data_IF_160741561955
#
_entry.id   IF_160741561955
#
_cell.length_a   1.000
_cell.length_b   1.000
_cell.length_c   1.000
_cell.angle_alpha   90.00
_cell.angle_beta   90.00
_cell.angle_gamma   90.00
#
_symmetry.space_group_name_H-M   'P 1'
#
loop_
_entity.id
_entity.type
_entity.pdbx_description
1 polymer ?
#
# COMPACT_ATOMS: atom_id res chain seq x y z
N UNK A 1 -43.69 25.52 -3.14
CA UNK A 1 -42.70 26.38 -3.00
C UNK A 1 -42.30 26.24 -1.17
N UNK A 2 -41.27 25.02 -0.92
CA UNK A 2 -40.57 25.99 0.42
C UNK A 2 -39.02 25.94 -0.42
N UNK A 3 -37.97 26.72 -0.65
CA UNK A 3 -37.31 28.08 0.35
C UNK A 3 -36.02 26.07 1.30
N UNK A 4 -35.02 26.71 0.52
CA UNK A 4 -33.59 25.97 0.99
C UNK A 4 -32.92 26.64 2.47
N UNK A 5 -32.88 26.04 3.54
CA UNK A 5 -31.49 26.50 3.94
C UNK A 5 -30.76 25.15 4.29
N UNK A 6 -29.15 26.22 3.81
CA UNK A 6 -28.44 24.90 3.79
C UNK A 6 -27.59 24.99 5.62
N UNK A 7 -27.09 24.18 5.90
CA UNK A 7 -25.77 24.23 7.10
C UNK A 7 -25.21 23.05 7.86
N UNK A 8 -24.31 23.15 6.58
CA UNK A 8 -22.97 22.27 7.47
C UNK A 8 -22.84 20.87 7.79
N UNK A 9 -22.51 19.65 7.42
CA UNK A 9 -22.15 18.58 8.14
C UNK A 9 -20.32 19.18 7.85
N UNK A 10 -19.78 19.67 9.42
CA UNK A 10 -18.03 19.55 9.03
C UNK A 10 -17.02 18.14 8.70
N UNK A 11 -16.00 18.15 8.48
CA UNK A 11 -15.20 17.29 7.89
C UNK A 11 -15.07 16.07 8.90
N UNK A 12 -15.55 14.83 9.00
CA UNK A 12 -15.22 13.80 8.80
C UNK A 12 -14.30 13.32 8.18
N UNK A 13 -13.45 12.97 8.81
CA UNK A 13 -11.88 12.13 8.12
C UNK A 13 -12.44 11.05 7.20
N UNK A 14 -12.18 10.97 5.98
CA UNK A 14 -12.74 10.05 5.35
C UNK A 14 -11.68 8.69 5.07
N UNK A 15 -12.01 8.24 5.99
CA UNK A 15 -11.29 6.56 6.17
C UNK A 15 -11.68 5.79 4.82
N UNK A 16 -11.15 5.99 4.09
CA UNK A 16 -11.14 4.56 2.90
C UNK A 16 -11.52 3.32 3.29
N UNK A 17 -12.16 2.89 3.25
CA UNK A 17 -12.41 1.27 3.48
C UNK A 17 -11.05 0.49 3.13
N UNK A 18 -10.29 -0.17 4.17
CA UNK A 18 -9.23 -0.73 3.58
C UNK A 18 -10.03 -2.52 3.25
N UNK A 19 -10.34 -2.39 2.04
CA UNK A 19 -10.73 -3.81 1.53
C UNK A 19 -9.34 -4.70 1.58
N UNK A 20 -9.50 -5.55 2.86
CA UNK A 20 -8.54 -6.38 2.87
C UNK A 20 -8.93 -7.46 2.09
N UNK A 21 -7.73 -7.74 0.81
CA UNK A 21 -8.21 -8.88 0.04
C UNK A 21 -8.37 -10.17 0.91
N UNK A 22 -9.56 -10.80 0.10
CA UNK A 22 -10.12 -12.04 0.07
C UNK A 22 -9.08 -13.13 -0.54
N UNK A 23 -8.03 -13.70 0.80
CA UNK A 23 -7.32 -14.44 0.30
C UNK A 23 -7.96 -15.99 -0.64
N UNK A 24 -7.56 -15.24 -2.14
CA UNK A 24 -8.61 -16.61 -2.70
C UNK A 24 -7.34 -17.58 -3.22
N UNK A 25 -7.18 -18.78 -2.70
CA UNK A 25 -6.34 -19.90 -2.92
C UNK A 25 -5.63 -19.65 -4.88
N UNK A 26 -4.08 -19.62 -4.94
CA UNK A 26 -3.66 -19.53 -5.84
C UNK A 26 -3.53 -18.46 -6.97
N UNK A 27 -4.10 -17.63 -6.28
CA UNK A 27 -3.48 -16.10 -6.86
C UNK A 27 -3.08 -15.52 -5.72
N UNK A 28 -1.65 -15.38 -5.99
CA UNK A 28 -0.92 -14.43 -4.59
C UNK A 28 -1.23 -12.59 -5.05
N UNK A 29 -2.66 -12.76 -3.39
CA UNK A 29 -3.08 -10.67 -3.52
C UNK A 29 -2.30 -9.85 -3.74
N UNK A 30 -2.78 -9.46 -4.30
CA UNK A 30 -2.24 -8.10 -5.10
C UNK A 30 -2.81 -6.99 -3.99
N UNK A 31 -2.04 -6.14 -3.22
CA UNK A 31 -2.79 -5.15 -2.40
C UNK A 31 -3.09 -3.68 -3.40
N UNK A 32 -3.78 -3.05 -3.20
CA UNK A 32 -3.90 -1.68 -3.59
C UNK A 32 -3.95 -0.88 -2.78
N UNK A 33 -3.22 0.57 -2.99
CA UNK A 33 -4.16 1.53 -2.34
C UNK A 33 -4.64 2.74 -3.16
N UNK A 34 -5.60 3.53 -3.00
CA UNK A 34 -6.11 4.04 -3.43
C UNK A 34 -6.45 5.74 -2.89
N UNK A 35 -6.51 6.63 -3.25
CA UNK A 35 -6.25 8.17 -3.06
C UNK A 35 -6.29 9.30 -3.88
N UNK A 36 -6.56 10.36 -3.78
CA UNK A 36 -6.91 11.57 -4.20
C UNK A 36 -5.72 11.70 -5.45
N UNK A 37 -4.44 11.16 -5.02
CA UNK A 37 -3.35 11.69 -5.99
C UNK A 37 -3.32 10.18 -6.82
N UNK A 38 -4.01 9.28 -6.63
CA UNK A 38 -4.19 8.00 -7.49
C UNK A 38 -3.88 6.91 -6.64
N UNK A 39 -3.84 5.77 -7.77
CA UNK A 39 -3.19 4.55 -7.06
C UNK A 39 -2.01 3.50 -7.19
N UNK A 40 -1.67 2.69 -6.25
CA UNK A 40 -0.18 1.70 -6.25
C UNK A 40 -0.86 0.93 -5.92
N UNK A 41 0.01 -0.21 -6.85
CA UNK A 41 -0.08 -1.44 -6.52
C UNK A 41 0.99 -1.72 -5.62
N UNK A 42 1.07 -3.11 -4.58
CA UNK A 42 1.86 -3.75 -4.09
C UNK A 42 1.77 -5.23 -3.48
N UNK A 43 2.83 -6.11 -3.62
CA UNK A 43 2.83 -7.31 -3.25
C UNK A 43 2.97 -7.65 -1.53
N UNK A 44 2.92 -7.85 -0.79
CA UNK A 44 3.63 -7.94 0.74
C UNK A 44 4.25 -9.53 0.88
N UNK A 45 4.89 -9.94 1.47
CA UNK A 45 5.51 -11.10 2.26
C UNK A 45 5.39 -11.25 3.57
N UNK A 46 4.89 -11.74 3.86
CA UNK A 46 4.79 -12.04 5.72
C UNK A 46 5.62 -13.55 6.06
N UNK A 47 6.23 -12.55 7.14
CA UNK A 47 7.69 -14.09 7.50
C UNK A 47 6.34 -14.59 7.99
N UNK A 48 7.12 -16.67 7.90
CA UNK A 48 6.76 -17.54 8.20
C UNK A 48 5.96 -17.43 9.76
N UNK A 49 6.68 -17.01 10.79
CA UNK A 49 6.42 -16.81 12.06
C UNK A 49 5.02 -15.91 12.26
N UNK A 50 4.52 -15.56 11.53
CA UNK A 50 3.54 -14.18 11.42
C UNK A 50 2.19 -14.92 11.62
N UNK A 51 1.81 -14.57 12.79
CA UNK A 51 0.41 -15.33 13.51
C UNK A 51 -0.72 -14.46 13.49
N UNK A 52 -0.61 -13.30 12.79
CA UNK A 52 -1.43 -12.13 12.46
C UNK A 52 -1.52 -11.14 13.64
N UNK A 53 -0.96 -11.44 14.94
CA UNK A 53 -1.64 -10.90 16.02
C UNK A 53 -0.62 -9.68 16.56
N UNK A 54 0.36 -10.26 15.80
CA UNK A 54 1.77 -9.58 16.48
C UNK A 54 2.15 -8.24 15.34
N UNK A 55 2.43 -6.91 16.09
CA UNK A 55 3.17 -5.91 15.38
C UNK A 55 4.29 -6.40 14.82
N UNK A 56 4.61 -6.40 13.69
CA UNK A 56 5.69 -6.28 12.72
C UNK A 56 6.56 -5.01 12.16
N UNK A 57 7.96 -5.13 12.31
CA UNK A 57 8.43 -4.07 11.42
C UNK A 57 8.35 -3.68 9.97
N UNK A 58 7.29 -2.93 9.03
CA UNK A 58 7.22 -3.24 7.68
C UNK A 58 8.64 -2.45 7.00
N UNK A 59 9.51 -3.55 6.19
CA UNK A 59 10.42 -2.68 5.28
C UNK A 59 9.84 -2.59 3.89
N UNK A 60 10.16 -1.87 3.49
CA UNK A 60 9.58 -0.74 2.03
C UNK A 60 10.51 -1.28 0.85
N UNK A 61 10.73 -2.50 0.33
CA UNK A 61 11.72 -2.78 -1.11
C UNK A 61 11.20 -1.97 -2.44
N UNK A 62 11.67 -0.98 -2.57
CA UNK A 62 11.31 -0.20 -3.97
C UNK A 62 12.42 -0.35 -4.95
N UNK A 63 11.80 -1.16 -5.83
CA UNK A 63 12.90 -1.24 -7.21
C UNK A 63 13.51 0.04 -8.17
N UNK A 64 14.46 -0.73 -9.10
CA UNK A 64 15.33 0.49 -9.75
C UNK A 64 14.44 0.81 -11.41
N UNK A 65 14.70 1.80 -12.13
CA UNK A 65 14.18 1.96 -13.55
C UNK A 65 14.51 0.32 -13.90
N UNK A 66 13.23 0.28 -15.06
CA UNK A 66 12.72 -1.13 -15.62
C UNK A 66 12.72 -2.23 -14.81
N UNK A 67 12.25 -2.12 -13.74
CA UNK A 67 11.94 -3.45 -13.11
C UNK A 67 10.44 -3.04 -12.14
N UNK A 68 9.81 -4.07 -11.68
CA UNK A 68 9.21 -3.97 -11.15
C UNK A 68 8.84 -4.33 -9.38
N UNK A 69 8.06 -4.29 -8.48
CA UNK A 69 8.48 -4.78 -7.50
C UNK A 69 8.09 -6.14 -7.12
N UNK A 70 7.30 -7.10 -7.91
CA UNK A 70 6.81 -8.04 -7.75
C UNK A 70 6.35 -8.52 -9.80
N UNK A 71 6.28 -10.02 -9.68
CA UNK A 71 5.51 -10.24 -11.20
C UNK A 71 7.15 -10.78 -12.28
N UNK A 72 7.54 -9.47 -13.31
CA UNK A 72 8.39 -9.98 -13.95
C UNK A 72 9.92 -8.76 -13.84
N UNK A 73 10.60 -9.50 -14.03
CA UNK A 73 12.05 -8.74 -13.71
C UNK A 73 11.89 -7.87 -12.31
N UNK A 74 12.08 -8.07 -11.26
CA UNK A 74 11.32 -7.99 -10.33
C UNK A 74 12.03 -7.53 -8.81
N UNK A 75 12.27 -6.60 -7.96
CA UNK A 75 12.68 -6.68 -6.77
C UNK A 75 12.52 -7.61 -5.99
N UNK A 76 11.49 -8.23 -5.88
CA UNK A 76 11.27 -9.26 -4.78
C UNK A 76 11.96 -11.21 -5.60
N UNK A 77 12.00 -11.05 -6.47
CA UNK A 77 12.79 -12.11 -7.13
C UNK A 77 14.13 -11.95 -7.28
N UNK A 78 14.71 -10.86 -7.29
CA UNK A 78 15.74 -10.88 -7.56
C UNK A 78 16.51 -10.15 -6.49
N UNK A 79 16.32 -10.08 -4.93
CA UNK A 79 16.20 -10.27 -3.78
C UNK A 79 16.28 -11.05 -2.90
N UNK A 80 17.51 -11.03 -1.47
CA UNK A 80 16.70 -11.94 -1.12
C UNK A 80 16.05 -11.53 0.53
N UNK A 81 15.38 -10.54 0.48
CA UNK A 81 14.77 -10.00 1.46
C UNK A 81 13.86 -10.83 2.20
N UNK A 82 12.86 -11.55 1.33
CA UNK A 82 11.89 -12.92 1.67
C UNK A 82 12.92 -13.73 2.64
N UNK A 83 13.79 -13.92 2.14
CA UNK A 83 14.15 -15.12 3.22
C UNK A 83 15.09 -14.26 4.61
N UNK A 84 15.51 -13.11 4.40
CA UNK A 84 15.90 -12.71 5.60
C UNK A 84 14.58 -11.87 6.57
N UNK A 85 13.41 -11.55 5.98
CA UNK A 85 12.50 -11.77 6.67
C UNK A 85 11.97 -12.79 7.54
N UNK A 86 11.85 -14.06 6.87
CA UNK A 86 11.85 -15.19 7.64
C UNK A 86 12.64 -15.52 9.05
N UNK A 87 13.85 -15.13 8.42
CA UNK A 87 14.84 -15.43 9.51
C UNK A 87 14.77 -14.43 10.73
N UNK A 88 14.58 -12.99 10.49
CA UNK A 88 14.69 -11.69 11.23
C UNK A 88 13.68 -11.04 11.83
N UNK A 89 12.23 -11.87 10.99
CA UNK A 89 10.50 -11.28 11.94
C UNK A 89 10.17 -10.04 11.19
N UNK A 90 10.43 -9.95 10.21
CA UNK A 90 9.93 -8.08 9.61
C UNK A 90 8.97 -8.87 8.52
N UNK A 91 8.32 -7.60 7.95
CA UNK A 91 7.01 -7.61 6.68
C UNK A 91 7.73 -6.95 5.85
N UNK A 92 7.89 -7.30 4.46
CA UNK A 92 8.53 -7.15 3.23
C UNK A 92 7.39 -6.74 2.33
N UNK A 93 7.34 -5.47 1.39
CA UNK A 93 6.49 -4.66 1.19
C UNK A 93 6.97 -4.40 0.04
N UNK A 94 6.76 -4.63 -1.68
CA UNK A 94 7.30 -4.59 -2.63
C UNK A 94 6.12 -3.94 -3.34
N UNK A 95 6.26 -2.42 -3.46
CA UNK A 95 5.36 -1.61 -4.76
C UNK A 95 6.20 -1.56 -5.98
N UNK A 96 5.40 -2.03 -7.06
CA UNK A 96 5.32 -0.92 -8.40
C UNK A 96 4.61 -0.08 -9.14
N UNK A 97 5.77 0.35 -9.21
CA UNK A 97 5.09 1.60 -10.39
C UNK A 97 4.62 1.57 -11.21
N UNK A 98 3.48 2.06 -12.20
CA UNK A 98 3.07 2.39 -12.91
C UNK A 98 2.94 2.97 -14.56
N UNK A 99 3.26 2.25 -15.63
CA UNK A 99 3.81 2.62 -16.91
C UNK A 99 3.63 3.89 -17.38
N UNK A 100 2.22 4.12 -16.99
CA UNK A 100 1.33 5.90 -17.36
C UNK A 100 1.94 6.81 -16.58
N UNK A 101 2.63 7.18 -15.28
CA UNK A 101 3.48 7.93 -14.73
C UNK A 101 4.79 7.91 -14.96
N UNK A 102 5.42 6.44 -15.65
CA UNK A 102 6.70 6.74 -16.25
C UNK A 102 7.02 5.56 -17.24
N UNK A 103 6.88 5.76 -18.46
CA UNK A 103 6.84 4.80 -19.44
C UNK A 103 8.16 3.78 -19.29
N UNK A 104 9.30 3.77 -18.75
CA UNK A 104 10.25 3.03 -18.46
C UNK A 104 10.04 2.54 -16.88
N UNK A 105 9.05 2.58 -16.53
CA UNK A 105 8.88 2.19 -14.75
C UNK A 105 9.50 2.90 -14.01
N UNK A 106 10.33 3.99 -14.13
CA UNK A 106 10.58 4.31 -12.51
C UNK A 106 10.11 4.92 -12.12
N UNK A 107 10.56 5.55 -10.50
CA UNK A 107 10.04 6.07 -10.06
C UNK A 107 10.36 7.64 -10.27
N UNK A 108 9.79 9.07 -10.21
CA UNK A 108 9.57 10.29 -10.80
C UNK A 108 11.00 10.78 -9.66
N UNK A 109 11.74 10.40 -9.38
CA UNK A 109 12.23 11.17 -8.19
C UNK A 109 12.93 12.60 -8.07
N UNK A 110 13.61 12.72 -9.58
CA UNK A 110 14.12 13.80 -10.03
C UNK A 110 13.26 14.67 -10.33
N UNK A 111 11.69 14.47 -10.26
CA UNK A 111 10.58 15.81 -10.75
C UNK A 111 10.08 16.29 -9.51
N UNK A 112 10.55 18.01 -9.30
CA UNK A 112 9.89 18.69 -7.90
C UNK A 112 8.52 18.20 -7.27
N UNK A 113 8.16 18.03 -8.58
CA UNK A 113 6.43 17.66 -8.09
C UNK A 113 6.43 16.11 -7.31
N UNK A 114 7.12 15.42 -7.45
CA UNK A 114 7.21 14.10 -6.86
C UNK A 114 8.12 14.10 -5.48
N UNK A 115 8.44 15.25 -4.97
CA UNK A 115 9.64 15.45 -4.05
C UNK A 115 8.58 16.07 -2.59
N UNK A 116 7.66 16.48 -3.05
CA UNK A 116 6.39 17.01 -2.11
C UNK A 116 5.56 15.81 -0.81
N UNK A 117 6.24 16.06 0.12
CA UNK A 117 5.30 14.97 1.57
C UNK A 117 3.81 15.41 1.08
N UNK A 118 2.80 14.09 1.16
CA UNK A 118 1.87 14.26 1.05
C UNK A 118 1.33 14.34 -0.37
N UNK A 119 1.54 14.38 -1.18
CA UNK A 119 1.48 14.39 -2.87
C UNK A 119 1.90 13.27 -3.47
N UNK A 120 1.97 13.48 -4.81
CA UNK A 120 2.57 12.62 -5.56
C UNK A 120 2.62 10.75 -5.06
N UNK A 121 3.78 10.52 -5.78
CA UNK A 121 4.37 8.86 -5.17
C UNK A 121 4.56 9.34 -3.81
N UNK A 122 5.34 9.59 -3.26
CA UNK A 122 5.42 10.11 -1.83
C UNK A 122 4.31 9.31 -0.96
N UNK A 123 2.67 10.29 -1.45
CA UNK A 123 1.64 9.61 -0.73
C UNK A 123 1.40 8.56 -0.75
N UNK A 124 1.36 8.19 -2.08
CA UNK A 124 1.25 6.72 -2.05
C UNK A 124 1.57 5.46 -1.40
N UNK A 125 2.91 5.50 -1.56
CA UNK A 125 3.93 4.83 -0.83
C UNK A 125 3.85 5.23 0.96
N UNK A 126 3.67 6.32 0.98
CA UNK A 126 3.25 6.65 2.36
C UNK A 126 1.63 5.96 3.31
N UNK A 127 0.79 5.67 2.44
CA UNK A 127 -0.65 5.19 2.47
C UNK A 127 -0.23 3.55 1.89
N UNK A 128 0.82 2.79 1.62
CA UNK A 128 1.44 1.37 1.47
C UNK A 128 1.73 0.91 2.79
N UNK A 129 2.49 2.15 3.35
CA UNK A 129 3.12 1.90 5.15
C UNK A 129 1.97 2.05 5.47
N UNK A 130 0.90 2.98 6.04
CA UNK A 130 -0.01 2.62 6.59
C UNK A 130 -0.73 1.43 6.58
N UNK A 131 -1.10 1.25 5.35
CA UNK A 131 -2.24 -0.21 5.08
C UNK A 131 -1.35 -1.33 5.72
N UNK A 132 0.27 -1.76 5.39
CA UNK A 132 0.49 -2.46 5.30
C UNK A 132 0.86 -2.68 7.26
N UNK A 133 1.10 -1.70 7.75
CA UNK A 133 1.03 -1.65 8.92
C UNK A 133 0.00 -2.25 10.07
N UNK A 134 -1.18 -2.09 9.30
CA UNK A 134 -2.51 -1.93 9.86
C UNK A 134 -2.67 -3.53 9.47
N UNK A 135 -2.34 -4.02 8.40
CA UNK A 135 -2.45 -5.55 8.36
C UNK A 135 -1.92 -6.51 9.45
N UNK A 136 -1.82 -6.19 10.37
CA UNK A 136 -2.07 -7.22 11.73
C UNK A 136 -3.74 -7.08 12.33
N UNK A 137 -4.19 -8.26 12.54
CA UNK A 137 -5.98 -8.56 12.71
C UNK A 137 -6.91 -7.47 13.54
N UNK A 138 -6.62 -6.42 13.98
CA UNK A 138 -7.26 -5.87 15.25
C UNK A 138 -7.96 -4.95 13.79
N UNK A 139 -8.28 -5.01 12.63
CA UNK A 139 -10.01 -5.07 12.08
C UNK A 139 -10.79 -5.22 12.50
N UNK A 140 -11.03 -4.87 13.70
CA UNK A 140 -12.57 -4.98 14.00
C UNK A 140 -13.59 -4.64 12.87
N UNK A 141 -14.83 -5.40 12.43
CA UNK A 141 -15.80 -5.11 11.96
C UNK A 141 -16.61 -3.76 12.26
N UNK A 142 -16.17 -2.46 11.89
CA UNK A 142 -16.85 -1.44 12.47
C UNK A 142 -18.39 -1.92 11.56
N UNK A 143 -19.06 -2.74 12.34
CA UNK A 143 -20.65 -2.53 12.18
C UNK A 143 -21.42 -1.27 12.27
N UNK A 144 -21.71 -0.62 11.25
CA UNK A 144 -22.58 0.16 11.11
C UNK A 144 -23.67 0.08 12.11
N UNK A 145 -24.48 1.34 12.37
CA UNK A 145 -25.42 1.19 13.03
C UNK A 145 -26.31 1.47 12.25
N UNK A 146 -27.76 1.27 12.40
CA UNK A 146 -29.06 1.64 11.73
C UNK A 146 -28.47 3.48 11.57
#
# INVERSE_FOLDING_TARGET
HPRHSHSHCRHRHCGFPVRTPLVDAGRKPQSFVRSDVGSLRYQVHLPRQFDGTTQLLVMMAIHGCGMTGYGWNTMKSTTQFNRVADSEGFIVVYPTQRLFRNMINCWNSTDPREQHRYSGEPALLAGVARQSAIASPHSSRAKCPY
#
